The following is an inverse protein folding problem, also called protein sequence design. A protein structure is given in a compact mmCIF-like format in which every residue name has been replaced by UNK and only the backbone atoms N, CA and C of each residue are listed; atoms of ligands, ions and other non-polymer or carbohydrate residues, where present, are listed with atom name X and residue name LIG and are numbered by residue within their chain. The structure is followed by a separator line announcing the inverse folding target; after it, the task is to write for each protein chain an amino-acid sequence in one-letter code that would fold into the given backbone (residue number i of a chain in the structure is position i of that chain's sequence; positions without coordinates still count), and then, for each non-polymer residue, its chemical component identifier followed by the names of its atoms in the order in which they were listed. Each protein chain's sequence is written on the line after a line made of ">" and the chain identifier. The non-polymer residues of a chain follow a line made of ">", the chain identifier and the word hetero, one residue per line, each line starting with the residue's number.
data_IF_251281087033
#
_entry.id   IF_251281087033
#
_cell.length_a   1.000
_cell.length_b   1.000
_cell.length_c   1.000
_cell.angle_alpha   90.00
_cell.angle_beta   90.00
_cell.angle_gamma   90.00
#
_symmetry.space_group_name_H-M   'P 1'
#
loop_
_entity.id
_entity.type
_entity.pdbx_description
1 polymer ?
#
# COMPACT_ATOMS: atom_id res chain seq x y z
N UNK A 1 -12.86 1.59 -11.60
CA UNK A 1 -11.43 1.86 -10.78
C UNK A 1 -12.29 1.07 -9.67
N UNK A 2 -10.93 0.31 -8.73
CA UNK A 2 -10.98 -0.10 -7.37
C UNK A 2 -10.66 0.91 -6.22
N UNK A 3 -10.97 1.27 -5.43
CA UNK A 3 -10.96 2.59 -4.28
C UNK A 3 -10.53 1.90 -3.12
N UNK A 4 -9.67 2.46 -2.45
CA UNK A 4 -8.99 2.47 -1.06
C UNK A 4 -10.32 1.75 -0.27
N UNK A 5 -11.74 2.36 -0.27
CA UNK A 5 -12.81 1.71 0.29
C UNK A 5 -13.33 0.14 -0.58
N UNK A 6 -12.96 -0.45 -1.64
CA UNK A 6 -13.72 -1.19 -2.23
C UNK A 6 -12.46 -2.39 -1.63
N UNK A 7 -11.09 -1.95 -1.47
CA UNK A 7 -10.12 -3.02 -0.91
C UNK A 7 -10.39 -3.23 0.54
N UNK A 8 -10.94 -2.26 1.18
CA UNK A 8 -11.42 -2.13 2.29
C UNK A 8 -12.83 -3.25 3.02
N UNK A 9 -13.79 -3.13 2.13
CA UNK A 9 -14.64 -3.57 2.39
C UNK A 9 -14.87 -5.43 1.95
N UNK A 10 -13.55 -5.54 1.02
CA UNK A 10 -13.17 -6.75 0.20
C UNK A 10 -12.79 -7.63 1.71
N UNK A 11 -11.57 -6.63 2.52
CA UNK A 11 -11.59 -7.16 3.98
C UNK A 11 -12.16 -7.70 4.91
N UNK A 12 -13.03 -6.77 5.29
CA UNK A 12 -14.02 -6.58 6.07
C UNK A 12 -14.74 -7.86 5.77
N UNK A 13 -15.46 -7.91 4.68
CA UNK A 13 -15.93 -9.33 4.35
C UNK A 13 -15.16 -10.69 4.55
N UNK A 14 -14.03 -10.83 3.89
CA UNK A 14 -13.10 -11.75 4.47
C UNK A 14 -12.21 -11.93 5.70
N UNK A 15 -12.83 -10.73 6.49
CA UNK A 15 -12.04 -10.76 7.90
C UNK A 15 -13.39 -11.31 8.75
N UNK A 16 -14.39 -10.94 8.54
CA UNK A 16 -15.47 -11.19 9.25
C UNK A 16 -16.14 -12.73 8.84
N UNK A 17 -15.72 -13.67 7.55
CA UNK A 17 -15.75 -15.15 7.26
C UNK A 17 -14.65 -15.62 7.99
N UNK A 18 -13.96 -15.18 8.67
CA UNK A 18 -13.08 -16.21 9.31
C UNK A 18 -11.86 -16.88 8.77
N UNK A 19 -12.03 -16.93 7.44
CA UNK A 19 -11.38 -17.91 6.83
C UNK A 19 -8.82 -17.99 6.46
N UNK A 20 -9.20 -18.93 5.76
CA UNK A 20 -7.65 -19.02 5.70
C UNK A 20 -7.10 -18.20 4.63
N UNK A 21 -8.39 -18.49 3.94
CA UNK A 21 -8.39 -17.59 2.87
C UNK A 21 -8.55 -16.15 2.40
N UNK A 22 -8.91 -15.22 3.68
CA UNK A 22 -9.22 -14.02 3.53
C UNK A 22 -7.81 -13.47 3.72
N UNK A 23 -7.06 -13.91 4.41
CA UNK A 23 -5.74 -13.25 4.43
C UNK A 23 -4.68 -13.18 3.13
N UNK A 24 -5.03 -14.65 1.95
CA UNK A 24 -4.71 -14.23 0.80
C UNK A 24 -5.24 -13.27 -0.14
N UNK A 25 -6.63 -13.43 0.10
CA UNK A 25 -7.23 -12.06 -0.54
C UNK A 25 -6.92 -10.90 -0.22
N UNK A 26 -6.96 -10.59 0.83
CA UNK A 26 -6.58 -9.27 1.45
C UNK A 26 -5.31 -8.75 0.91
N UNK A 27 -4.80 -9.65 0.60
CA UNK A 27 -3.41 -8.91 0.31
C UNK A 27 -2.75 -8.69 -1.31
N UNK A 28 -3.62 -9.80 -1.93
CA UNK A 28 -4.17 -9.57 -3.53
C UNK A 28 -4.41 -8.76 -3.95
N UNK A 29 -5.92 -7.93 -2.55
CA UNK A 29 -6.02 -6.78 -2.72
C UNK A 29 -5.44 -5.39 -2.73
N UNK A 30 -4.53 -5.65 -1.42
CA UNK A 30 -3.59 -4.34 -0.82
C UNK A 30 -2.36 -4.55 -2.24
N UNK A 31 -1.68 -5.49 -2.97
CA UNK A 31 -1.15 -5.95 -3.91
C UNK A 31 -1.55 -5.18 -5.46
N UNK A 32 -3.01 -5.44 -5.84
CA UNK A 32 -3.59 -4.37 -6.93
C UNK A 32 -3.90 -3.37 -6.58
N UNK A 33 -4.00 -2.76 -5.26
CA UNK A 33 -4.00 -1.25 -5.24
C UNK A 33 -3.16 -0.90 -5.35
N UNK A 34 -2.08 -0.93 -4.86
CA UNK A 34 -0.51 -0.25 -4.77
C UNK A 34 0.18 -0.72 -6.10
N UNK A 35 -0.46 -1.61 -7.13
CA UNK A 35 0.41 -1.73 -8.86
C UNK A 35 -0.44 -0.26 -9.61
N UNK A 36 -2.05 -0.31 -9.55
CA UNK A 36 -2.24 0.64 -10.00
C UNK A 36 -1.86 2.31 -9.27
N UNK A 37 -1.16 2.23 -8.52
CA UNK A 37 -0.77 3.50 -7.34
C UNK A 37 0.64 3.73 -7.97
N UNK A 38 1.49 2.48 -8.29
CA UNK A 38 2.83 2.87 -9.18
C UNK A 38 3.21 3.33 -9.96
N UNK A 39 2.41 3.94 -10.58
CA UNK A 39 2.29 4.94 -12.06
C UNK A 39 1.56 6.16 -11.88
N UNK A 40 1.52 6.67 -10.49
CA UNK A 40 0.57 7.59 -9.95
C UNK A 40 1.49 8.72 -9.52
N UNK A 41 1.45 9.99 -9.65
CA UNK A 41 2.20 11.10 -8.92
C UNK A 41 2.73 11.08 -7.48
N UNK A 42 1.64 10.53 -7.01
CA UNK A 42 1.54 10.39 -5.39
C UNK A 42 2.43 9.28 -4.77
N UNK A 43 2.79 8.13 -5.95
CA UNK A 43 3.59 7.45 -5.16
C UNK A 43 2.77 5.89 -4.69
N UNK A 44 3.52 4.81 -4.39
CA UNK A 44 3.45 3.82 -4.04
C UNK A 44 3.18 3.82 -2.22
N UNK A 45 3.98 5.05 -1.69
CA UNK A 45 3.87 5.08 -0.05
C UNK A 45 2.57 5.73 0.42
N UNK A 46 2.26 6.95 -0.40
CA UNK A 46 1.14 7.76 -0.28
C UNK A 46 -0.14 6.76 -0.42
N UNK A 47 -0.13 6.00 -1.03
CA UNK A 47 -1.13 4.66 -1.11
C UNK A 47 -1.27 3.68 0.16
N UNK A 48 0.26 3.61 0.16
CA UNK A 48 -0.02 2.63 1.76
C UNK A 48 -0.23 3.46 3.18
N UNK A 49 0.17 4.96 2.94
CA UNK A 49 -0.54 5.63 3.81
C UNK A 49 -1.89 5.28 4.31
N UNK A 50 -2.39 6.09 3.06
CA UNK A 50 -3.84 6.02 2.81
C UNK A 50 -4.43 4.91 2.82
N UNK A 51 -4.08 3.51 2.77
CA UNK A 51 -4.79 2.25 3.29
C UNK A 51 -4.36 2.15 4.99
N UNK A 52 -3.50 2.89 5.34
CA UNK A 52 -3.40 2.49 7.33
C UNK A 52 -4.26 3.17 7.93
N UNK A 53 -4.61 4.53 7.51
CA UNK A 53 -5.33 5.62 7.80
C UNK A 53 -6.74 4.99 7.89
N UNK A 54 -7.37 4.32 6.77
CA UNK A 54 -8.23 4.02 6.48
C UNK A 54 -8.66 2.64 7.32
N UNK A 55 -7.68 2.00 7.62
CA UNK A 55 -7.71 0.65 7.88
C UNK A 55 -8.13 1.07 9.89
N UNK A 56 -7.48 2.41 10.13
CA UNK A 56 -7.09 2.42 12.11
C UNK A 56 -9.12 2.83 12.00
N UNK A 57 -9.24 3.63 11.14
CA UNK A 57 -11.12 4.24 11.05
C UNK A 57 -12.03 3.06 11.01
N UNK A 58 -11.62 1.96 10.48
CA UNK A 58 -12.27 0.69 10.74
C UNK A 58 -12.62 0.23 11.83
N UNK A 59 -11.72 -0.05 12.72
CA UNK A 59 -11.96 -0.25 14.23
C UNK A 59 -12.46 -1.92 14.18
N UNK A 60 -11.98 -2.31 13.20
CA UNK A 60 -11.96 -4.29 13.12
C UNK A 60 -11.16 -4.25 13.97
N UNK A 61 -11.77 -5.23 15.36
CA UNK A 61 -11.07 -6.01 16.03
C UNK A 61 -11.09 -7.38 15.66
N UNK A 62 -10.00 -7.82 15.05
CA UNK A 62 -9.62 -9.16 14.51
C UNK A 62 -8.27 -9.11 14.48
N UNK A 63 -7.56 -10.51 14.67
CA UNK A 63 -6.54 -10.88 14.30
C UNK A 63 -5.90 -10.68 12.58
N UNK A 64 -6.89 -10.99 11.93
CA UNK A 64 -6.73 -11.01 10.54
C UNK A 64 -6.63 -9.28 10.38
N UNK A 65 -7.33 -8.37 10.99
CA UNK A 65 -7.01 -6.98 10.52
C UNK A 65 -5.52 -6.74 11.42
N UNK A 66 -5.42 -6.82 12.30
CA UNK A 66 -4.06 -6.92 12.81
C UNK A 66 -2.83 -6.55 12.68
N UNK A 67 -3.07 -8.36 12.26
CA UNK A 67 -2.17 -8.95 10.95
C UNK A 67 -1.59 -7.84 9.48
N UNK A 68 -2.40 -7.45 8.89
CA UNK A 68 -2.55 -6.42 7.67
C UNK A 68 -1.78 -5.54 8.01
N UNK A 69 -2.34 -4.61 9.25
CA UNK A 69 -1.56 -3.33 9.77
C UNK A 69 -0.23 -3.34 10.20
N UNK A 70 -0.03 -4.75 10.80
CA UNK A 70 1.45 -4.74 10.67
C UNK A 70 2.32 -5.05 9.70
N UNK A 71 1.65 -5.31 7.96
CA UNK A 71 2.11 -5.78 6.98
C UNK A 71 2.26 -4.58 6.08
N UNK A 72 1.04 -3.89 6.33
CA UNK A 72 1.21 -1.82 5.99
C UNK A 72 2.66 -1.26 6.06
N UNK A 73 2.70 -1.53 7.44
CA UNK A 73 3.27 -1.05 8.24
C UNK A 73 4.66 -1.31 8.31
N UNK A 74 4.85 -2.50 7.79
CA UNK A 74 6.25 -2.85 7.52
C UNK A 74 6.40 -2.80 6.13
N UNK A 75 5.91 -2.60 5.36
CA UNK A 75 5.81 -2.16 3.68
C UNK A 75 6.22 -0.77 3.94
N UNK A 76 5.53 0.08 4.40
CA UNK A 76 5.61 1.39 4.92
C UNK A 76 7.47 1.92 5.05
N UNK A 77 7.74 0.97 6.33
CA UNK A 77 8.90 1.17 7.13
C UNK A 77 10.11 0.63 5.78
N UNK A 78 9.98 -0.12 4.52
CA UNK A 78 10.98 -0.71 3.87
C UNK A 78 10.90 0.10 3.08
N UNK A 79 10.08 0.73 2.74
CA UNK A 79 10.16 1.91 1.77
C UNK A 79 11.20 3.01 2.40
N UNK A 80 10.79 3.45 3.68
CA UNK A 80 11.89 4.68 4.36
C UNK A 80 13.09 4.28 4.21
N UNK A 81 13.24 2.65 4.63
CA UNK A 81 14.89 2.36 4.98
C UNK A 81 15.53 2.62 3.60
N UNK A 82 14.50 2.43 1.95
CA UNK A 82 15.40 2.12 0.98
C UNK A 82 15.65 3.69 0.35
N UNK A 83 14.77 4.72 0.95
CA UNK A 83 14.64 5.96 0.66
C UNK A 83 16.02 6.85 1.37
N UNK A 84 16.48 6.15 2.55
CA UNK A 84 17.31 6.08 3.35
C UNK A 84 18.33 5.73 2.90
N UNK A 85 18.77 4.55 2.51
CA UNK A 85 19.76 3.99 2.18
C UNK A 85 20.34 4.55 0.59
N UNK A 86 19.70 5.43 -0.32
CA UNK A 86 19.72 5.77 -1.70
C UNK A 86 19.46 4.93 -2.85
N UNK A 87 18.98 3.74 -2.20
CA UNK A 87 18.17 3.23 -3.90
C UNK A 87 16.78 3.92 -4.29
N UNK A 88 17.32 5.29 -4.58
CA UNK A 88 16.18 6.11 -5.39
C UNK A 88 16.38 5.49 -6.89
N UNK A 89 15.64 5.02 -7.15
CA UNK A 89 15.63 4.54 -8.87
C UNK A 89 16.14 5.91 -9.51
N UNK A 90 17.58 6.04 -10.07
CA UNK A 90 18.08 7.47 -10.57
C UNK A 90 16.92 7.79 -11.29
N UNK A 91 16.09 8.36 -11.19
CA UNK A 91 15.50 9.58 -12.05
C UNK A 91 16.63 10.06 -13.47
N UNK A 92 16.90 9.76 -14.21
CA UNK A 92 17.93 9.74 -15.62
C UNK A 92 17.66 11.16 -15.87
N UNK A 93 18.25 12.02 -15.07
CA UNK A 93 18.99 13.43 -15.50
C UNK A 93 18.79 13.28 -16.79
N UNK A 94 17.69 14.03 -17.96
CA UNK A 94 18.19 14.03 -19.13
C UNK A 94 19.01 15.32 -19.11
N UNK A 95 20.09 15.02 -19.44
CA UNK A 95 21.07 16.44 -19.36
C UNK A 95 20.35 16.91 -21.08
N UNK A 96 21.12 18.34 -20.90
CA UNK A 96 21.01 19.31 -22.03
C UNK A 96 20.01 20.25 -22.66
N UNK A 97 20.28 21.17 -23.03
CA UNK A 97 21.13 21.87 -22.80
C UNK A 97 20.80 23.81 -23.02
N UNK A 98 21.35 24.33 -22.50
CA UNK A 98 21.31 25.95 -22.48
C UNK A 98 21.87 26.65 -24.20
N UNK A 99 20.80 27.42 -24.94
CA UNK A 99 21.05 27.64 -25.86
C UNK A 99 21.58 29.11 -25.45
N UNK A 100 23.00 29.12 -25.79
CA UNK A 100 23.62 30.97 -26.62
C UNK A 100 22.66 32.09 -27.26
#
# INVERSE_FOLDING_TARGET
>A
MTTVKDCLATFATSALLGSSEARSVAKAAVDRYLEMHTHSPLGQTAALYEMLEAFEELKIESAVALQIELDLEARIAAIGRAMILGDAPTAKAEEMPEPA
#
